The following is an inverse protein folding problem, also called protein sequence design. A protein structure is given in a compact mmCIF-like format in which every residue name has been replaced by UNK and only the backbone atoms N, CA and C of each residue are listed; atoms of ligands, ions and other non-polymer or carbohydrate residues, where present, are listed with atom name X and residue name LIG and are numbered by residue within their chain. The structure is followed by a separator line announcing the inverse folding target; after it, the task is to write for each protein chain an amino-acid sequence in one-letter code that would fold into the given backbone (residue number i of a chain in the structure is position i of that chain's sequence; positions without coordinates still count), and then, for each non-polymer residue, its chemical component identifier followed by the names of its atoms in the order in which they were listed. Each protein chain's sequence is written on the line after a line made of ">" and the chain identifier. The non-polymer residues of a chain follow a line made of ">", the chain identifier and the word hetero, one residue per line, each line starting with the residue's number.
data_IF_201456858301
#
_entry.id   IF_201456858301
#
_cell.length_a   1.000
_cell.length_b   1.000
_cell.length_c   1.000
_cell.angle_alpha   90.00
_cell.angle_beta   90.00
_cell.angle_gamma   90.00
#
_symmetry.space_group_name_H-M   'P 1'
#
loop_
_entity.id
_entity.type
_entity.pdbx_description
1 polymer ?
#
# COMPACT_ATOMS: atom_id res chain seq x y z
N UNK A 1 -0.67 60.03 -18.07
CA UNK A 1 -0.93 60.59 -16.03
C UNK A 1 0.15 59.72 -15.65
N UNK A 2 1.08 60.55 -15.21
CA UNK A 2 2.56 59.76 -14.53
C UNK A 2 2.43 59.78 -13.54
N UNK A 3 2.44 59.08 -12.66
CA UNK A 3 2.73 58.91 -11.24
C UNK A 3 4.24 58.75 -10.72
N UNK A 4 4.57 60.02 -9.43
CA UNK A 4 5.66 60.02 -9.30
C UNK A 4 6.45 58.84 -8.39
N UNK A 5 8.09 58.86 -8.50
CA UNK A 5 8.63 57.93 -7.13
C UNK A 5 8.38 58.08 -6.42
N UNK A 6 8.76 57.16 -5.23
CA UNK A 6 8.11 57.29 -3.94
C UNK A 6 9.54 56.92 -2.91
N UNK A 7 10.26 57.92 -2.09
CA UNK A 7 11.69 57.74 -1.54
C UNK A 7 11.68 56.97 -0.54
N UNK A 8 12.83 56.59 -0.57
CA UNK A 8 13.57 56.21 0.90
C UNK A 8 13.46 55.17 1.67
N UNK A 9 13.74 53.87 1.50
CA UNK A 9 13.76 53.03 2.52
C UNK A 9 14.72 52.93 3.05
N UNK A 10 14.91 53.51 4.55
CA UNK A 10 16.46 53.64 5.38
C UNK A 10 16.15 51.98 5.80
N UNK A 11 17.78 51.53 5.64
CA UNK A 11 18.34 50.31 5.92
C UNK A 11 18.41 50.81 7.81
N UNK A 12 17.77 49.88 8.46
CA UNK A 12 18.22 49.82 10.05
C UNK A 12 18.95 48.50 9.95
N UNK A 13 20.42 48.71 10.39
CA UNK A 13 21.37 47.89 11.53
C UNK A 13 20.11 46.49 11.79
N UNK A 14 20.38 45.50 11.53
CA UNK A 14 19.82 44.15 12.46
C UNK A 14 20.73 44.10 13.40
N UNK A 15 19.93 43.71 14.45
CA UNK A 15 20.95 43.44 15.82
C UNK A 15 21.73 42.23 16.15
N UNK A 16 23.23 42.47 15.97
CA UNK A 16 23.74 41.55 16.27
C UNK A 16 23.39 40.33 17.53
N UNK A 17 23.50 38.77 16.32
CA UNK A 17 22.96 37.76 16.77
C UNK A 17 23.94 37.11 18.63
N UNK A 18 23.29 37.33 19.11
CA UNK A 18 24.07 36.58 20.69
C UNK A 18 24.23 35.35 20.39
N UNK A 19 25.93 34.88 20.90
CA UNK A 19 26.30 33.75 21.06
C UNK A 19 25.42 32.71 21.88
N UNK A 20 25.05 31.42 20.89
CA UNK A 20 24.40 30.87 21.11
C UNK A 20 24.87 30.01 22.79
N UNK A 21 24.46 30.34 23.51
CA UNK A 21 24.84 29.59 24.92
C UNK A 21 24.69 27.79 24.87
N UNK A 22 25.95 27.36 25.17
CA UNK A 22 26.42 26.09 25.13
C UNK A 22 25.66 25.00 25.33
N UNK A 23 24.37 24.84 25.98
CA UNK A 23 23.43 24.10 26.38
C UNK A 23 22.44 23.57 24.77
N UNK A 24 23.07 24.34 23.68
CA UNK A 24 21.09 23.98 23.02
C UNK A 24 22.49 22.69 22.17
N UNK A 25 23.51 22.66 22.01
CA UNK A 25 24.05 21.37 21.22
C UNK A 25 23.95 20.43 21.71
N UNK A 26 23.46 19.81 23.01
CA UNK A 26 23.17 19.07 23.78
C UNK A 26 21.96 18.39 23.61
N UNK A 27 20.74 19.00 23.36
CA UNK A 27 19.44 18.96 22.95
C UNK A 27 19.52 18.20 21.46
N UNK A 28 20.23 18.89 20.53
CA UNK A 28 19.78 18.58 19.07
C UNK A 28 20.34 17.25 18.76
N UNK A 29 21.63 17.18 19.26
CA UNK A 29 21.70 15.57 19.36
C UNK A 29 20.67 14.65 19.85
N UNK A 30 20.02 15.12 20.84
CA UNK A 30 19.09 13.67 22.15
C UNK A 30 17.91 13.37 20.58
N UNK A 31 17.70 14.97 20.52
CA UNK A 31 16.76 14.65 19.30
C UNK A 31 16.92 13.65 17.91
N UNK A 32 17.98 13.91 17.30
CA UNK A 32 18.09 13.21 16.03
C UNK A 32 18.54 11.29 16.65
N UNK A 33 19.10 11.30 17.85
CA UNK A 33 19.07 9.72 18.33
C UNK A 33 17.41 8.91 18.36
N UNK A 34 16.75 10.21 18.71
CA UNK A 34 15.04 9.87 18.96
C UNK A 34 14.70 9.79 17.69
N UNK A 35 15.12 10.20 16.77
CA UNK A 35 14.57 9.95 15.04
C UNK A 35 15.14 8.70 14.96
N UNK A 36 16.26 8.55 15.00
CA UNK A 36 16.90 6.85 14.66
C UNK A 36 16.52 5.77 15.72
N UNK A 37 16.09 5.88 16.16
CA UNK A 37 14.93 5.32 17.38
C UNK A 37 13.74 5.10 17.22
N UNK A 38 12.68 5.94 16.28
CA UNK A 38 11.65 5.49 16.26
C UNK A 38 11.31 4.25 15.87
N UNK A 39 10.71 3.39 16.20
CA UNK A 39 10.33 2.30 15.44
C UNK A 39 9.82 2.67 13.93
N UNK A 40 9.93 2.00 13.43
CA UNK A 40 9.56 2.54 11.78
C UNK A 40 8.50 2.43 11.91
N UNK A 41 7.59 3.01 11.86
CA UNK A 41 5.73 2.60 12.33
C UNK A 41 5.47 1.69 11.61
N UNK A 42 4.91 0.45 12.36
CA UNK A 42 4.82 -0.59 11.79
C UNK A 42 3.38 -0.61 10.37
N UNK A 43 4.28 -0.59 9.15
CA UNK A 43 3.24 -0.40 8.25
C UNK A 43 1.84 -1.20 8.76
N UNK A 44 1.11 -0.82 8.28
CA UNK A 44 -0.48 -1.53 8.03
C UNK A 44 -0.21 -2.14 6.88
N UNK A 45 -0.09 -3.50 6.90
CA UNK A 45 -0.38 -4.53 6.05
C UNK A 45 -1.36 -4.28 5.16
N UNK A 46 -1.38 -3.60 4.28
CA UNK A 46 -2.51 -2.93 3.22
C UNK A 46 -1.61 -3.78 1.68
N UNK A 47 -2.13 -5.13 2.01
CA UNK A 47 -1.52 -6.02 0.79
C UNK A 47 -2.59 -7.36 0.79
N UNK A 48 -2.81 -7.50 -0.51
CA UNK A 48 -3.58 -9.01 -0.64
C UNK A 48 -2.31 -10.20 -1.18
N UNK A 49 -2.36 -10.81 -1.12
CA UNK A 49 -1.40 -12.16 -1.54
C UNK A 49 -2.03 -13.48 -2.15
N UNK A 50 -1.65 -14.22 -2.72
CA UNK A 50 -2.30 -14.51 -3.51
C UNK A 50 -1.15 -16.17 -3.56
N UNK A 51 -1.64 -17.06 -2.65
CA UNK A 51 -0.59 -18.63 -2.11
C UNK A 51 -1.20 -19.41 -2.76
N UNK A 52 -0.33 -20.41 -2.60
CA UNK A 52 -0.29 -21.95 -2.47
C UNK A 52 -0.14 -23.10 -1.84
N UNK A 53 -0.97 -22.91 -1.06
CA UNK A 53 -0.79 -24.00 0.31
C UNK A 53 -1.42 -25.40 -0.03
N UNK A 54 -1.31 -26.15 -0.89
CA UNK A 54 -1.55 -27.87 -1.52
C UNK A 54 -1.79 -27.73 -2.88
N UNK A 55 -2.19 -29.08 -3.66
CA UNK A 55 -1.77 -29.17 -4.97
C UNK A 55 -3.18 -28.15 -5.76
N UNK A 56 -2.93 -27.93 -6.80
CA UNK A 56 -3.64 -27.31 -8.05
C UNK A 56 -4.89 -26.07 -7.55
N UNK A 57 -6.42 -26.42 -7.77
CA UNK A 57 -6.82 -25.19 -7.11
C UNK A 57 -7.68 -25.07 -5.77
N UNK A 58 -7.59 -26.33 -5.05
CA UNK A 58 -8.00 -26.67 -4.11
C UNK A 58 -6.97 -25.75 -2.55
N UNK A 59 -6.29 -25.93 -3.45
CA UNK A 59 -4.53 -25.01 -2.55
C UNK A 59 -4.88 -23.90 -2.64
N UNK A 60 -5.18 -23.13 -3.25
CA UNK A 60 -5.08 -21.64 -3.24
C UNK A 60 -5.72 -20.84 -2.68
N UNK A 61 -4.93 -20.02 -2.17
CA UNK A 61 -5.73 -19.13 -0.54
C UNK A 61 -5.40 -17.83 -1.15
N UNK A 62 -5.98 -16.70 -0.63
CA UNK A 62 -5.60 -15.48 -0.42
C UNK A 62 -5.31 -14.76 1.03
N UNK A 63 -4.68 -14.34 1.25
CA UNK A 63 -4.30 -13.64 2.33
C UNK A 63 -5.27 -12.15 1.69
N UNK A 64 -5.12 -11.22 3.22
CA UNK A 64 -5.85 -9.74 2.90
C UNK A 64 -6.11 -9.62 4.74
N UNK A 65 -5.88 -8.30 4.43
CA UNK A 65 -6.08 -7.45 6.00
C UNK A 65 -6.88 -8.19 6.29
N UNK A 66 -7.68 -7.58 7.89
CA UNK A 66 -8.67 -8.22 8.27
C UNK A 66 -9.60 -6.72 8.45
N UNK A 67 -10.67 -7.13 8.40
CA UNK A 67 -11.54 -5.82 8.16
C UNK A 67 -12.01 -5.15 9.43
N UNK A 68 -11.60 -5.18 10.61
CA UNK A 68 -11.50 -4.31 11.57
C UNK A 68 -9.98 -4.34 12.37
N UNK A 69 -9.17 -5.20 11.39
CA UNK A 69 -8.04 -4.97 12.59
C UNK A 69 -7.15 -5.05 11.03
N UNK A 70 -6.42 -3.57 11.09
CA UNK A 70 -5.57 -3.16 9.82
C UNK A 70 -4.01 -3.50 9.69
N UNK A 71 -3.65 -4.15 11.03
CA UNK A 71 -2.57 -5.13 11.60
C UNK A 71 -2.40 -6.51 11.61
N UNK A 72 -3.50 -7.20 10.68
CA UNK A 72 -3.54 -8.37 11.26
C UNK A 72 -3.94 -8.63 9.95
N UNK A 73 -3.34 -9.95 9.52
CA UNK A 73 -3.70 -10.79 8.40
C UNK A 73 -4.70 -11.77 8.13
N UNK A 74 -5.99 -12.14 7.84
CA UNK A 74 -6.58 -12.86 7.51
C UNK A 74 -5.81 -13.99 6.29
N UNK A 75 -5.95 -15.21 6.28
CA UNK A 75 -5.73 -16.15 5.24
C UNK A 75 -7.22 -17.09 4.93
N UNK A 76 -7.70 -17.02 3.28
CA UNK A 76 -8.50 -17.80 3.20
C UNK A 76 -8.46 -18.50 2.27
N UNK A 77 -9.08 -19.76 2.34
CA UNK A 77 -9.24 -21.03 1.60
C UNK A 77 -9.96 -20.69 0.08
N UNK A 78 -9.86 -20.05 -0.51
CA UNK A 78 -10.09 -20.12 -1.60
C UNK A 78 -11.07 -21.34 -2.35
N UNK A 79 -11.21 -22.70 -1.89
CA UNK A 79 -12.30 -23.30 -1.92
C UNK A 79 -13.47 -23.32 -1.28
N UNK A 80 -13.73 -22.83 -0.10
CA UNK A 80 -14.16 -22.79 1.06
C UNK A 80 -15.35 -21.09 0.34
N UNK A 81 -14.99 -20.61 -0.79
CA UNK A 81 -15.71 -19.59 -1.07
C UNK A 81 -16.68 -19.99 -1.90
N UNK A 82 -18.25 -19.83 -1.35
CA UNK A 82 -19.00 -19.65 -2.94
C UNK A 82 -20.19 -18.61 -3.00
N UNK A 83 -20.63 -19.13 -4.20
CA UNK A 83 -21.12 -17.33 -4.79
C UNK A 83 -21.89 -16.30 -4.34
N UNK A 84 -22.20 -16.70 -2.77
CA UNK A 84 -22.34 -15.18 -1.83
C UNK A 84 -21.07 -14.94 -1.17
N UNK A 85 -20.07 -15.22 -1.20
CA UNK A 85 -19.04 -14.79 -0.80
C UNK A 85 -18.29 -14.06 -1.41
N UNK A 86 -18.59 -14.18 -3.06
CA UNK A 86 -18.04 -13.74 -4.02
C UNK A 86 -17.95 -11.48 -4.21
N UNK A 87 -19.36 -11.42 -3.28
CA UNK A 87 -19.58 -10.03 -2.72
C UNK A 87 -17.94 -9.51 -1.96
N UNK A 88 -18.06 -9.94 -1.11
CA UNK A 88 -17.37 -9.93 -0.12
C UNK A 88 -15.70 -9.65 -0.16
N UNK A 89 -15.33 -9.04 0.14
CA UNK A 89 -13.19 -8.53 0.35
C UNK A 89 -12.82 -10.01 0.00
N UNK A 90 -13.09 -10.93 0.91
CA UNK A 90 -12.61 -12.52 0.78
C UNK A 90 -12.81 -13.36 -0.28
N UNK A 91 -14.60 -13.09 -0.73
CA UNK A 91 -14.40 -13.65 -2.38
C UNK A 91 -13.69 -12.96 -3.01
N UNK A 92 -13.87 -11.63 -3.37
CA UNK A 92 -13.32 -11.10 -4.19
C UNK A 92 -11.73 -11.02 -4.31
N UNK A 93 -10.84 -11.42 -3.34
CA UNK A 93 -9.38 -11.84 -3.05
C UNK A 93 -9.31 -13.20 -3.76
N UNK A 94 -10.38 -14.19 -3.38
CA UNK A 94 -9.91 -15.84 -3.78
C UNK A 94 -10.51 -15.44 -5.53
N UNK A 95 -11.71 -15.10 -5.67
CA UNK A 95 -11.81 -15.48 -7.79
C UNK A 95 -10.92 -14.56 -8.22
N UNK A 96 -10.54 -13.63 -7.18
CA UNK A 96 -8.66 -12.50 -7.98
C UNK A 96 -7.28 -13.98 -8.07
N UNK A 97 -7.22 -14.18 -6.96
CA UNK A 97 -6.44 -15.29 -6.84
C UNK A 97 -6.96 -16.54 -7.67
N UNK A 98 -7.63 -17.26 -7.49
CA UNK A 98 -7.55 -18.71 -8.46
C UNK A 98 -8.00 -18.30 -10.24
N UNK A 99 -8.40 -16.90 -10.39
CA UNK A 99 -8.35 -16.83 -11.52
C UNK A 99 -6.86 -16.58 -12.21
N UNK A 100 -5.85 -15.89 -11.40
CA UNK A 100 -4.60 -15.80 -12.02
C UNK A 100 -3.83 -17.31 -11.72
N UNK A 101 -4.53 -18.06 -10.73
CA UNK A 101 -3.84 -19.60 -10.80
C UNK A 101 -4.38 -20.48 -12.08
N UNK A 102 -5.57 -20.18 -11.99
CA UNK A 102 -6.20 -20.77 -13.86
C UNK A 102 -5.70 -20.36 -14.87
N UNK A 103 -4.47 -19.06 -14.93
CA UNK A 103 -3.77 -18.92 -16.16
C UNK A 103 -2.02 -19.29 -16.08
N UNK A 104 -1.81 -20.16 -15.01
CA UNK A 104 -0.39 -20.70 -15.06
C UNK A 104 -0.14 -19.86 -13.78
N UNK A 105 -0.38 -18.60 -12.77
CA UNK A 105 0.33 -18.60 -11.97
C UNK A 105 0.69 -19.43 -10.94
N UNK A 106 1.76 -19.62 -10.61
CA UNK A 106 2.48 -20.99 -9.86
C UNK A 106 2.55 -20.92 -8.22
N UNK A 107 1.97 -19.51 -7.68
CA UNK A 107 2.43 -19.00 -6.51
C UNK A 107 3.53 -19.83 -5.88
N UNK A 108 4.42 -20.17 -5.95
CA UNK A 108 5.79 -20.63 -5.53
C UNK A 108 6.12 -19.90 -4.41
N UNK A 109 5.92 -18.38 -5.13
CA UNK A 109 6.34 -16.91 -4.41
C UNK A 109 4.78 -16.64 -4.53
N UNK A 110 4.55 -16.60 -3.13
CA UNK A 110 3.44 -15.04 -3.06
C UNK A 110 3.49 -14.28 -3.52
N UNK A 111 2.57 -14.00 -4.41
CA UNK A 111 2.29 -13.18 -5.38
C UNK A 111 1.50 -11.86 -4.36
N UNK A 112 1.94 -10.50 -4.47
CA UNK A 112 0.97 -9.58 -4.10
C UNK A 112 1.54 -8.70 -4.21
N UNK A 113 0.39 -7.27 -4.36
CA UNK A 113 -0.03 -5.88 -4.42
C UNK A 113 -0.07 -5.24 -3.65
N UNK A 114 -0.06 -4.24 -3.33
CA UNK A 114 -0.21 -3.20 -2.65
C UNK A 114 -1.55 -2.41 -2.62
N UNK A 115 -2.77 -2.46 -1.28
CA UNK A 115 -3.81 -2.01 -1.67
C UNK A 115 -3.73 -0.09 -1.58
N UNK A 116 -2.42 0.14 -1.04
CA UNK A 116 -2.44 2.23 -0.66
C UNK A 116 -3.09 2.73 -1.41
N UNK A 117 -3.04 2.74 -2.72
CA UNK A 117 -3.28 3.50 -4.46
C UNK A 117 -4.12 2.39 -5.00
N UNK A 118 -4.67 1.30 -4.38
CA UNK A 118 -5.28 0.71 -5.31
C UNK A 118 -6.29 1.18 -6.26
N UNK A 119 -5.82 0.23 -7.47
CA UNK A 119 -6.63 1.23 -9.15
C UNK A 119 -5.42 1.98 -9.68
N UNK A 120 -4.60 2.32 -9.25
CA UNK A 120 -3.37 3.28 -9.73
C UNK A 120 -2.15 1.97 -10.06
N UNK A 121 -1.68 2.58 -11.40
CA UNK A 121 -0.69 1.85 -11.91
C UNK A 121 0.65 2.25 -10.77
N UNK A 122 1.72 1.60 -10.78
CA UNK A 122 2.79 1.75 -10.02
C UNK A 122 3.60 0.92 -9.15
N UNK A 123 4.48 1.39 -7.84
CA UNK A 123 5.06 0.58 -6.91
C UNK A 123 4.78 1.21 -5.59
N UNK A 124 4.41 0.52 -4.76
CA UNK A 124 4.44 1.08 -3.11
C UNK A 124 6.03 1.33 -2.83
N UNK A 125 6.31 2.55 -2.91
CA UNK A 125 7.74 3.03 -2.46
C UNK A 125 8.12 2.76 -0.73
N UNK A 126 7.04 1.78 -0.27
CA UNK A 126 7.27 1.79 1.41
C UNK A 126 7.54 0.17 1.27
N UNK A 127 7.09 -0.67 0.32
CA UNK A 127 6.89 -2.19 0.89
C UNK A 127 7.73 -2.52 -0.84
N UNK A 128 8.04 -1.55 -2.03
CA UNK A 128 8.58 -2.16 -3.18
C UNK A 128 7.40 -3.11 -4.08
N UNK A 129 6.49 -3.56 -3.18
CA UNK A 129 5.15 -3.91 -4.36
C UNK A 129 4.74 -3.42 -5.23
N UNK A 130 3.86 -3.82 -6.39
CA UNK A 130 3.58 -3.46 -7.56
C UNK A 130 1.61 -2.89 -6.69
N UNK A 131 1.34 -1.85 -6.89
CA UNK A 131 -0.13 -1.59 -6.82
C UNK A 131 -0.99 -2.51 -7.08
N UNK A 132 -1.99 -3.16 -6.53
CA UNK A 132 -2.98 -3.54 -7.05
C UNK A 132 -4.03 -2.86 -7.98
N UNK A 133 -4.32 -3.53 -9.00
CA UNK A 133 -4.97 -2.91 -10.30
C UNK A 133 -6.24 -3.60 -10.06
N UNK A 134 -7.22 -3.24 -10.57
CA UNK A 134 -8.92 -3.45 -10.40
C UNK A 134 -9.15 -4.29 -11.11
N UNK A 135 -8.21 -4.49 -12.48
CA UNK A 135 -8.67 -5.63 -13.58
C UNK A 135 -7.03 -6.04 -13.80
N UNK A 136 -6.43 -6.89 -13.35
CA UNK A 136 -5.23 -7.51 -13.85
C UNK A 136 -5.55 -8.09 -15.50
N UNK A 137 -4.85 -7.92 -16.39
CA UNK A 137 -4.73 -8.93 -17.53
C UNK A 137 -3.59 -9.86 -17.15
N UNK A 138 -4.10 -11.20 -17.76
CA UNK A 138 -3.95 -12.18 -17.42
C UNK A 138 -3.83 -12.95 -18.82
N UNK A 139 -2.68 -13.70 -19.57
CA UNK A 139 -2.44 -14.87 -20.70
C UNK A 139 -2.36 -16.10 -19.80
N UNK A 140 -3.47 -16.36 -20.64
CA UNK A 140 -3.79 -18.40 -20.25
C UNK A 140 -2.65 -19.16 -21.43
N UNK A 141 -1.97 -19.77 -20.73
CA UNK A 141 -0.68 -20.30 -21.36
C UNK A 141 -1.26 -21.89 -21.66
N UNK A 142 -2.13 -22.36 -21.57
CA UNK A 142 -2.83 -23.58 -22.19
C UNK A 142 -3.37 -23.06 -23.17
N UNK A 143 -4.55 -22.23 -23.30
CA UNK A 143 -5.55 -22.06 -24.40
C UNK A 143 -5.04 -20.69 -25.10
N UNK A 144 -3.95 -19.75 -24.70
CA UNK A 144 -3.65 -19.21 -25.78
C UNK A 144 -4.69 -17.73 -25.43
N UNK A 145 -5.82 -17.81 -24.57
CA UNK A 145 -7.10 -16.23 -24.28
C UNK A 145 -6.07 -15.27 -23.66
N UNK A 146 -6.32 -14.08 -24.02
CA UNK A 146 -6.11 -13.22 -22.70
C UNK A 146 -7.22 -12.72 -21.87
N UNK A 147 -7.71 -12.92 -20.80
CA UNK A 147 -8.33 -12.27 -20.07
C UNK A 147 -7.95 -11.05 -18.84
N UNK A 148 -9.07 -10.51 -18.23
CA UNK A 148 -8.62 -9.96 -16.71
C UNK A 148 -9.25 -10.62 -15.56
N UNK A 149 -8.53 -10.62 -14.53
CA UNK A 149 -8.76 -10.96 -13.42
C UNK A 149 -8.99 -9.76 -12.70
N UNK A 150 -10.80 -9.69 -12.05
CA UNK A 150 -10.81 -8.71 -11.09
C UNK A 150 -10.55 -8.60 -9.82
N UNK A 151 -10.40 -7.71 -9.24
CA UNK A 151 -10.53 -7.55 -7.81
C UNK A 151 -11.43 -6.40 -7.29
N UNK A 152 -12.21 -6.75 -6.72
CA UNK A 152 -12.94 -5.14 -6.47
C UNK A 152 -13.27 -5.07 -5.29
N UNK A 153 -12.28 -4.43 -4.84
CA UNK A 153 -11.80 -4.01 -3.38
C UNK A 153 -12.09 -2.65 -3.24
N UNK A 154 -12.61 -1.62 -4.32
CA UNK A 154 -13.55 -0.53 -4.15
C UNK A 154 -14.11 -0.71 -3.59
N UNK A 155 -15.25 -1.73 -4.00
CA UNK A 155 -16.65 -2.05 -3.39
C UNK A 155 -16.54 -1.61 -1.78
N UNK A 156 -15.43 -1.55 -0.85
CA UNK A 156 -15.72 -1.67 0.43
C UNK A 156 -14.93 -0.61 1.08
N UNK A 157 -15.13 0.38 1.30
CA UNK A 157 -14.21 1.40 2.31
C UNK A 157 -13.81 0.63 3.51
N UNK A 158 -12.45 0.96 3.57
CA UNK A 158 -11.64 0.45 4.53
C UNK A 158 -12.00 2.23 5.36
N UNK A 159 -12.42 1.68 6.46
CA UNK A 159 -12.63 2.96 7.35
C UNK A 159 -11.35 4.26 7.42
N UNK A 160 -11.42 5.17 6.39
CA UNK A 160 -9.88 5.72 6.17
C UNK A 160 -9.39 5.92 7.49
N UNK A 161 -8.11 5.48 7.65
CA UNK A 161 -7.56 5.26 8.73
C UNK A 161 -6.64 7.13 8.59
N UNK A 162 -7.93 7.66 9.15
CA UNK A 162 -7.52 9.31 9.37
C UNK A 162 -6.00 9.42 10.29
#
# INVERSE_FOLDING_TARGET
>A
PHPAPRRGARWRAAPRAGRPVRAERAMAWLAVLLALLAPAGASLQQHVCCLQRGPGRAGVRAQLPEALNHSAVQEVACASVSGTHLVRKAGSACAYCACLQQDGADFARPECCSLRDFGRPGVDARTGRPMCQRYRKTYNLQTGATRACELRYDLYHFAAAS
#
